data_IF_125072693595
#
_entry.id   IF_125072693595
#
_cell.length_a   1.000
_cell.length_b   1.000
_cell.length_c   1.000
_cell.angle_alpha   90.00
_cell.angle_beta   90.00
_cell.angle_gamma   90.00
#
_symmetry.space_group_name_H-M   'P 1'
#
loop_
_entity.id
_entity.type
_entity.pdbx_description
1 polymer ?
#
# COMPACT_ATOMS: atom_id res chain seq x y z
N UNK A 1 6.02 -5.75 -16.01
CA UNK A 1 5.18 -4.91 -16.18
C UNK A 1 4.76 -4.79 -14.64
N UNK A 2 3.95 -3.83 -14.05
CA UNK A 2 3.60 -3.36 -13.57
C UNK A 2 2.65 -4.92 -12.32
N UNK A 3 2.54 -4.90 -11.22
CA UNK A 3 1.88 -5.66 -10.39
C UNK A 3 0.16 -5.70 -10.68
N UNK A 4 -0.07 -4.11 -10.72
CA UNK A 4 -1.08 -3.84 -10.84
C UNK A 4 -1.76 -2.45 -11.49
N UNK A 5 -2.60 -2.02 -12.11
CA UNK A 5 -3.06 -0.82 -13.09
C UNK A 5 -4.73 -0.75 -12.75
N UNK A 6 -4.84 0.42 -13.31
CA UNK A 6 -6.52 0.83 -13.64
C UNK A 6 -7.34 0.26 -13.68
N UNK A 7 -8.04 -0.31 -13.13
CA UNK A 7 -9.21 -1.34 -13.64
C UNK A 7 -8.81 -2.75 -13.10
N UNK A 8 -7.63 -3.08 -12.91
CA UNK A 8 -7.44 -4.00 -12.40
C UNK A 8 -8.42 -4.59 -10.70
N UNK A 9 -8.81 -5.65 -10.59
CA UNK A 9 -9.31 -6.03 -9.07
C UNK A 9 -7.91 -6.77 -8.32
N UNK A 10 -8.46 -6.17 -7.27
CA UNK A 10 -7.42 -6.86 -5.92
C UNK A 10 -8.71 -7.24 -5.11
N UNK A 11 -8.12 -8.25 -4.37
CA UNK A 11 -8.40 -9.25 -3.39
C UNK A 11 -7.65 -9.07 -2.02
N UNK A 12 -8.22 -9.21 -0.82
CA UNK A 12 -7.59 -9.32 0.63
C UNK A 12 -8.69 -9.74 1.68
N UNK A 13 -7.94 -10.20 2.13
CA UNK A 13 -8.81 -10.83 3.70
C UNK A 13 -8.88 -9.61 4.81
N UNK A 14 -9.98 -9.54 5.62
CA UNK A 14 -9.98 -8.54 6.59
C UNK A 14 -9.48 -8.69 7.02
N UNK A 15 -8.89 -9.58 8.40
CA UNK A 15 -8.33 -9.82 9.15
C UNK A 15 -6.91 -9.79 9.28
N UNK A 16 -6.51 -9.91 7.58
CA UNK A 16 -5.05 -9.97 7.31
C UNK A 16 -4.11 -8.19 6.85
N UNK A 17 -4.29 -7.74 7.80
CA UNK A 17 -4.10 -6.36 7.96
C UNK A 17 -3.42 -5.71 9.35
N UNK A 18 -2.73 -5.24 8.93
CA UNK A 18 -1.46 -4.17 10.08
C UNK A 18 -1.31 -2.85 9.88
N UNK A 19 -2.06 -2.59 11.19
CA UNK A 19 -2.15 -1.04 11.60
C UNK A 19 -0.25 -0.42 11.26
N UNK A 20 -0.62 0.80 10.63
CA UNK A 20 0.74 1.77 10.79
C UNK A 20 0.11 3.14 10.64
N UNK A 21 1.39 4.45 11.20
CA UNK A 21 1.06 5.55 10.93
C UNK A 21 1.83 6.56 10.34
N UNK A 22 1.39 6.83 8.91
CA UNK A 22 2.21 7.22 8.69
C UNK A 22 1.86 8.77 8.77
N UNK A 23 3.32 9.15 9.09
CA UNK A 23 3.91 10.76 9.12
C UNK A 23 4.63 11.68 7.85
N UNK A 24 3.92 12.36 7.88
CA UNK A 24 4.46 13.77 6.31
C UNK A 24 4.20 15.51 7.17
N UNK A 25 5.19 15.97 5.95
CA UNK A 25 4.94 17.32 6.42
C UNK A 25 4.29 18.14 5.29
N UNK A 26 3.53 19.19 5.32
CA UNK A 26 2.39 19.55 4.29
C UNK A 26 1.82 20.95 5.38
N UNK A 27 2.32 22.09 4.04
CA UNK A 27 2.17 23.41 4.42
C UNK A 27 2.71 24.06 5.84
N UNK A 28 3.89 23.29 5.97
CA UNK A 28 4.34 23.64 7.00
C UNK A 28 4.24 23.31 8.73
N UNK A 29 3.74 22.03 8.26
CA UNK A 29 3.23 21.47 9.32
C UNK A 29 3.40 20.22 9.32
N UNK A 30 3.38 19.47 10.49
CA UNK A 30 3.61 18.16 10.45
C UNK A 30 2.16 17.43 10.39
N UNK A 31 1.95 16.36 9.78
CA UNK A 31 1.04 15.61 9.87
C UNK A 31 1.00 14.60 10.08
N UNK A 32 0.06 13.69 10.71
CA UNK A 32 0.35 11.93 11.14
C UNK A 32 -1.17 11.36 10.77
N UNK A 33 -1.34 10.26 10.41
CA UNK A 33 -2.33 9.45 9.95
C UNK A 33 -2.31 8.05 10.12
N UNK A 34 -3.28 7.52 10.83
CA UNK A 34 -3.86 5.75 10.43
C UNK A 34 -3.77 5.13 9.20
N UNK A 35 -3.04 4.20 8.94
CA UNK A 35 -3.77 3.72 7.58
C UNK A 35 -3.48 1.67 7.93
N UNK A 36 -4.18 1.15 7.40
CA UNK A 36 -3.93 -0.51 7.18
C UNK A 36 -2.86 -0.85 6.23
N UNK A 37 -1.95 -1.30 6.20
CA UNK A 37 -1.41 -1.96 5.45
C UNK A 37 -1.63 -3.31 5.37
N UNK A 38 -2.11 -4.04 3.94
CA UNK A 38 -2.72 -5.48 3.79
C UNK A 38 -2.51 -5.63 2.69
N UNK A 39 -1.85 -7.09 2.79
CA UNK A 39 -1.27 -8.43 1.29
C UNK A 39 -2.27 -8.27 1.03
N UNK A 40 -2.60 -8.23 -0.58
CA UNK A 40 -3.81 -8.46 -1.39
C UNK A 40 -3.01 -9.07 -2.83
N UNK A 41 -4.24 -9.82 -3.34
CA UNK A 41 -3.89 -10.35 -4.68
C UNK A 41 -4.54 -9.74 -5.51
N UNK A 42 -3.78 -9.23 -6.41
CA UNK A 42 -4.34 -9.16 -8.24
C UNK A 42 -5.01 -10.34 -8.38
N UNK A 43 -6.18 -10.48 -8.68
CA UNK A 43 -7.33 -11.37 -9.48
C UNK A 43 -7.07 -11.00 -10.65
N UNK A 44 -6.95 -10.32 -11.19
CA UNK A 44 -6.89 -9.70 -13.41
C UNK A 44 -5.77 -9.83 -13.24
N UNK A 45 -4.77 -10.36 -13.14
CA UNK A 45 -3.64 -10.45 -13.10
C UNK A 45 -2.34 -11.44 -12.46
N UNK A 46 -3.12 -12.41 -12.68
CA UNK A 46 -2.43 -13.70 -12.13
C UNK A 46 -2.39 -14.10 -10.90
N UNK A 47 -3.18 -13.43 -9.97
CA UNK A 47 -2.99 -13.06 -8.55
C UNK A 47 -1.45 -13.16 -8.06
N UNK A 48 -1.13 -11.68 -8.91
CA UNK A 48 -0.34 -11.15 -8.13
C UNK A 48 0.26 -10.73 -6.82
N UNK A 49 1.01 -10.65 -6.41
CA UNK A 49 1.10 -9.70 -4.70
C UNK A 49 1.22 -8.54 -5.04
N UNK A 50 0.28 -7.63 -4.68
CA UNK A 50 0.07 -6.25 -4.28
C UNK A 50 -0.01 -5.66 -2.82
N UNK A 51 1.33 -4.69 -2.04
CA UNK A 51 0.78 -4.35 -1.06
C UNK A 51 -0.03 -2.91 -1.20
N UNK A 52 -1.56 -2.96 -0.14
CA UNK A 52 -2.86 -2.19 -0.66
C UNK A 52 -3.05 -1.54 0.86
N UNK A 53 -2.43 0.24 1.01
CA UNK A 53 -2.71 1.12 1.99
C UNK A 53 -3.97 1.45 1.92
N UNK A 54 -4.84 1.79 3.07
CA UNK A 54 -5.96 2.09 3.24
C UNK A 54 -6.09 2.99 4.55
N UNK A 55 -6.65 4.57 4.71
CA UNK A 55 -6.56 5.14 5.86
C UNK A 55 -7.70 4.45 6.65
N UNK A 56 -7.18 4.14 7.97
CA UNK A 56 -8.18 3.10 9.05
C UNK A 56 -9.46 3.72 9.13
N UNK A 57 -9.74 4.29 9.15
CA UNK A 57 -11.06 5.44 9.23
C UNK A 57 -12.18 5.07 7.91
N UNK A 58 -11.57 4.70 6.95
CA UNK A 58 -12.29 4.34 5.54
C UNK A 58 -12.63 3.20 5.87
N UNK A 59 -11.78 2.00 6.18
CA UNK A 59 -11.65 0.94 6.14
C UNK A 59 -12.85 0.50 7.14
N UNK A 60 -12.54 1.21 8.49
CA UNK A 60 -13.53 0.78 9.71
C UNK A 60 -15.16 1.18 9.43
N UNK A 61 -14.93 2.21 8.52
CA UNK A 61 -16.51 2.52 8.92
C UNK A 61 -16.94 2.96 7.60
N UNK A 62 -15.96 2.78 6.11
CA UNK A 62 -16.70 3.07 5.14
C UNK A 62 -16.08 2.00 3.82
N UNK A 63 -15.78 0.83 3.89
CA UNK A 63 -15.55 -0.53 3.42
C UNK A 63 -16.37 -0.62 2.05
N UNK A 64 -18.01 -0.66 2.71
CA UNK A 64 -18.67 -0.54 1.18
C UNK A 64 -19.14 0.65 0.33
N UNK A 65 -18.11 1.63 0.68
CA UNK A 65 -18.01 2.90 -0.58
C UNK A 65 -17.31 2.20 -1.54
N UNK A 66 -16.15 1.05 -1.64
CA UNK A 66 -15.08 0.82 -2.02
C UNK A 66 -14.80 -0.66 -2.11
N UNK A 67 -15.68 -1.04 -1.56
CA UNK A 67 -14.96 -2.89 -1.84
C UNK A 67 -16.50 -3.92 -1.62
N UNK A 68 -16.29 -4.62 -2.31
CA UNK A 68 -17.65 -5.34 -2.10
C UNK A 68 -16.69 -6.67 -1.25
N UNK A 69 -17.98 -7.19 -0.25
CA UNK A 69 -17.35 -8.18 0.93
C UNK A 69 -17.83 -9.39 0.83
N UNK A 70 -17.37 -10.55 0.29
CA UNK A 70 -17.83 -11.83 0.63
C UNK A 70 -17.46 -12.66 2.01
N UNK A 71 -18.02 -13.33 3.19
CA UNK A 71 -17.65 -13.14 4.28
C UNK A 71 -16.03 -11.98 5.17
N UNK A 72 -14.76 -12.73 4.86
CA UNK A 72 -13.82 -12.32 5.12
C UNK A 72 -13.18 -11.94 4.21
N UNK A 73 -13.31 -12.03 2.89
CA UNK A 73 -12.82 -11.50 1.79
C UNK A 73 -13.28 -10.18 0.89
N UNK A 74 -12.51 -9.21 0.87
CA UNK A 74 -13.12 -7.72 0.40
C UNK A 74 -12.19 -7.95 -0.83
N UNK A 75 -12.98 -7.19 -2.16
CA UNK A 75 -12.70 -7.34 -3.50
C UNK A 75 -12.85 -5.76 -3.58
N UNK A 76 -12.06 -5.02 -4.33
CA UNK A 76 -11.55 -3.77 -4.99
C UNK A 76 -11.30 -3.35 -6.11
N UNK A 77 -12.25 -2.63 -6.56
CA UNK A 77 -11.43 -2.05 -8.52
C UNK A 77 -11.08 -1.03 -8.31
N UNK A 78 -9.66 -1.13 -8.73
CA UNK A 78 -8.53 0.26 -9.25
C UNK A 78 -9.31 1.14 -9.84
N UNK A 79 -9.71 2.24 -9.19
CA UNK A 79 -9.72 3.32 -9.61
C UNK A 79 -9.11 4.41 -9.84
N UNK A 80 -9.74 5.57 -10.52
CA UNK A 80 -8.97 7.41 -10.03
C UNK A 80 -9.05 7.62 -8.90
N UNK A 81 -9.31 7.10 -8.14
CA UNK A 81 -9.58 7.49 -6.52
C UNK A 81 -8.28 6.61 -5.91
N UNK A 82 -7.59 5.73 -6.36
CA UNK A 82 -6.33 5.46 -5.75
C UNK A 82 -5.31 6.02 -6.37
N UNK A 83 -4.48 6.05 -5.13
CA UNK A 83 -2.97 6.73 -5.71
C UNK A 83 -2.14 5.29 -5.40
N UNK A 84 -1.20 5.51 -6.46
CA UNK A 84 0.28 4.24 -5.94
C UNK A 84 1.41 4.77 -6.12
N UNK A 85 1.99 3.88 -5.21
CA UNK A 85 3.78 4.16 -5.34
C UNK A 85 4.55 3.41 -6.18
N UNK A 86 5.22 3.05 -6.95
CA UNK A 86 6.47 2.39 -7.41
C UNK A 86 7.70 3.06 -6.82
N UNK A 87 8.99 1.32 -7.59
CA UNK A 87 9.91 1.72 -7.20
C UNK A 87 10.49 2.34 -8.41
N UNK A 88 10.25 2.37 -9.62
CA UNK A 88 10.47 2.99 -10.78
C UNK A 88 9.74 2.97 -12.00
N UNK A 89 9.47 3.87 -12.83
CA UNK A 89 8.84 4.00 -14.09
C UNK A 89 8.37 2.55 -14.71
N UNK A 90 9.28 1.76 -14.51
CA UNK A 90 8.72 0.16 -14.88
C UNK A 90 7.44 -0.44 -13.99
N UNK A 91 7.48 0.42 -12.65
CA UNK A 91 5.88 -0.63 -12.42
C UNK A 91 6.66 -1.02 -11.36
N UNK A 92 7.66 -1.37 -10.69
CA UNK A 92 8.08 -2.54 -10.33
C UNK A 92 7.67 -2.21 -8.47
N UNK A 93 7.32 -3.45 -7.97
CA UNK A 93 6.66 -2.97 -6.98
C UNK A 93 5.92 -2.42 -6.33
N UNK A 94 5.21 -1.95 -7.45
CA UNK A 94 3.64 -0.93 -7.40
C UNK A 94 2.78 -1.01 -5.95
N UNK A 95 2.76 -0.42 -5.45
CA UNK A 95 1.32 -0.26 -4.10
C UNK A 95 0.33 0.22 -4.09
N UNK A 96 -0.86 -0.15 -3.88
CA UNK A 96 -2.00 0.89 -3.98
C UNK A 96 -1.70 1.65 -2.58
N UNK A 97 -2.65 2.98 -2.45
CA UNK A 97 -3.10 3.66 -1.33
C UNK A 97 -4.83 4.19 -1.65
N UNK A 98 -5.47 3.85 -0.98
CA UNK A 98 -6.89 4.44 -0.78
C UNK A 98 -6.93 5.72 0.27
N UNK A 99 -7.00 6.71 -0.19
CA UNK A 99 -7.23 8.31 1.04
C UNK A 99 -7.44 9.29 0.52
N UNK A 100 -7.61 9.84 1.78
CA UNK A 100 -7.54 11.12 0.90
C UNK A 100 -6.58 12.35 0.35
N UNK A 101 -6.88 12.15 -0.94
CA UNK A 101 -5.67 12.60 -1.83
C UNK A 101 -5.33 14.08 -2.41
N UNK A 102 -6.21 14.89 -1.48
CA UNK A 102 -5.28 15.99 -0.55
C UNK A 102 -4.12 16.39 0.34
N UNK A 103 -3.97 15.07 0.91
CA UNK A 103 -2.94 14.68 1.99
C UNK A 103 -1.66 14.18 0.59
N UNK A 104 -0.70 14.83 1.06
CA UNK A 104 0.66 14.83 0.14
C UNK A 104 1.80 14.08 0.85
N UNK A 105 1.49 12.78 1.58
CA UNK A 105 2.26 12.04 1.81
C UNK A 105 3.65 11.60 0.84
N UNK A 106 4.87 11.94 1.18
CA UNK A 106 5.78 10.77 -0.35
C UNK A 106 5.96 9.18 0.27
N UNK A 107 5.88 8.44 -1.02
CA UNK A 107 5.46 7.28 -1.12
C UNK A 107 6.56 6.66 -0.15
N UNK A 108 7.78 6.71 0.16
CA UNK A 108 8.37 6.28 0.76
C UNK A 108 8.17 5.72 2.47
N UNK A 109 6.89 7.17 3.25
CA UNK A 109 6.79 6.68 4.20
C UNK A 109 5.61 5.65 4.51
N UNK A 110 5.23 4.97 3.52
CA UNK A 110 4.29 3.87 3.79
C UNK A 110 5.19 2.50 3.47
N UNK A 111 6.28 2.40 2.99
CA UNK A 111 7.45 1.83 3.08
C UNK A 111 8.29 1.77 4.35
N UNK A 112 8.80 2.50 4.87
CA UNK A 112 9.39 2.52 6.05
C UNK A 112 8.45 2.45 7.24
N UNK A 113 7.62 3.09 7.49
CA UNK A 113 6.76 2.44 8.64
C UNK A 113 6.14 1.35 8.33
N UNK A 114 6.12 0.75 7.28
CA UNK A 114 5.91 -0.82 7.39
C UNK A 114 6.80 -2.00 7.54
N UNK A 115 8.38 -1.54 7.23
CA UNK A 115 9.29 -2.12 7.69
C UNK A 115 9.73 -1.55 8.70
N UNK A 116 8.97 -0.98 9.31
CA UNK A 116 9.61 -0.60 11.23
C UNK A 116 8.87 -1.11 11.48
N UNK A 117 7.32 -1.54 11.67
CA UNK A 117 6.02 -2.12 12.52
C UNK A 117 6.66 -3.46 12.15
N UNK A 118 7.60 -3.51 13.28
CA UNK A 118 8.52 -5.14 13.89
C UNK A 118 6.94 -6.33 14.17
N UNK A 119 7.24 -7.36 13.33
CA UNK A 119 6.89 -8.41 14.17
C UNK A 119 5.57 -9.33 13.67
N UNK A 120 5.44 -10.58 13.25
CA UNK A 120 4.25 -11.76 12.53
C UNK A 120 4.52 -11.76 11.10
N UNK A 121 3.85 -12.61 10.50
CA UNK A 121 3.16 -13.33 9.05
C UNK A 121 3.00 -11.99 7.43
N UNK A 122 2.68 -11.14 8.87
CA UNK A 122 1.70 -10.34 7.89
C UNK A 122 3.07 -9.03 7.22
N UNK A 123 4.06 -8.67 8.30
CA UNK A 123 5.04 -8.12 8.38
C UNK A 123 5.94 -8.66 7.46
N UNK A 124 6.10 -9.87 7.17
CA UNK A 124 7.13 -11.19 6.09
C UNK A 124 6.47 -10.89 4.66
N UNK A 125 4.74 -10.77 4.47
CA UNK A 125 4.26 -10.68 3.44
C UNK A 125 3.87 -9.22 2.63
N UNK A 126 4.33 -8.04 3.36
CA UNK A 126 4.79 -7.05 3.01
C UNK A 126 5.66 -6.70 3.00
N UNK A 127 6.84 -7.10 3.67
CA UNK A 127 8.58 -6.70 2.66
C UNK A 127 8.58 -7.60 1.87
N UNK A 128 8.10 -9.25 1.51
CA UNK A 128 8.02 -9.83 0.35
C UNK A 128 7.15 -8.85 -1.02
N UNK A 129 6.38 -7.83 -0.92
CA UNK A 129 5.38 -7.38 -1.68
C UNK A 129 6.44 -6.23 -1.97
N UNK A 130 7.64 -5.80 -1.71
CA UNK A 130 8.27 -4.45 -2.08
C UNK A 130 9.71 -5.12 -2.17
N UNK A 131 9.68 -6.66 -2.47
CA UNK A 131 11.13 -7.21 -2.49
C UNK A 131 12.20 -7.35 -1.37
N UNK A 132 11.59 -6.70 -0.52
CA UNK A 132 12.35 -7.29 0.50
C UNK A 132 12.34 -9.27 1.28
N UNK A 133 12.80 -9.11 0.15
CA UNK A 133 13.52 -10.97 0.04
C UNK A 133 14.77 -11.33 -0.24
N UNK A 134 15.05 -10.66 -1.47
CA UNK A 134 16.53 -10.48 -1.89
C UNK A 134 17.29 -10.92 -0.98
N UNK A 135 18.10 -12.25 -0.89
CA UNK A 135 19.15 -12.10 0.07
C UNK A 135 19.90 -11.30 -0.32
N UNK A 136 20.13 -10.23 1.33
CA UNK A 136 21.84 -9.00 1.35
C UNK A 136 20.66 -7.56 1.15
N UNK A 137 19.41 -7.07 0.44
CA UNK A 137 19.33 -6.31 0.57
C UNK A 137 19.14 -5.41 2.02
N UNK A 138 19.69 -4.55 1.99
CA UNK A 138 19.58 -3.20 3.46
C UNK A 138 18.06 -2.63 3.21
N UNK A 139 16.89 -2.25 4.59
CA UNK A 139 16.06 -2.06 4.23
C UNK A 139 16.22 -0.10 3.94
N UNK A 140 17.51 0.90 4.36
CA UNK A 140 18.46 1.44 3.49
C UNK A 140 18.49 1.64 1.94
N UNK A 141 18.38 0.64 1.60
CA UNK A 141 18.90 0.41 -0.02
C UNK A 141 17.72 0.35 -1.02
N UNK A 142 16.56 -0.49 0.01
CA UNK A 142 15.28 0.01 -0.33
C UNK A 142 14.83 1.10 -0.54
N UNK A 143 14.24 1.80 1.08
CA UNK A 143 14.09 3.01 0.44
C UNK A 143 14.44 4.15 0.13
N UNK A 144 15.84 4.09 -0.36
CA UNK A 144 16.71 5.07 -1.19
C UNK A 144 15.56 5.11 -2.57
N UNK A 145 15.14 4.26 -3.04
CA UNK A 145 14.82 3.73 -4.51
C UNK A 145 13.18 4.50 -4.43
N UNK A 146 12.35 4.65 -3.77
CA UNK A 146 11.10 4.93 -3.10
C UNK A 146 11.46 6.50 -3.19
N UNK A 147 12.23 7.05 -1.94
CA UNK A 147 12.63 8.70 -1.46
C UNK A 147 12.52 9.53 -2.54
N UNK A 148 11.97 10.51 -2.27
CA UNK A 148 11.87 11.85 -3.12
C UNK A 148 10.31 12.09 -3.56
N UNK A 149 9.42 11.03 -3.89
CA UNK A 149 8.31 10.47 -5.03
C UNK A 149 7.18 10.98 -3.92
N UNK A 150 6.23 11.59 -4.86
CA UNK A 150 4.68 11.56 -3.71
C UNK A 150 3.73 10.71 -4.94
N UNK A 151 3.21 10.10 -4.06
CA UNK A 151 2.44 9.11 -4.49
C UNK A 151 2.06 9.61 -6.12
N UNK A 152 1.40 8.87 -6.79
CA UNK A 152 0.86 8.61 -7.98
C UNK A 152 -0.27 8.76 -8.30
N UNK A 153 -1.22 9.16 -9.64
CA UNK A 153 -2.79 8.95 -9.90
C UNK A 153 -2.56 7.99 -10.94
N UNK A 154 -3.64 6.83 -10.81
CA UNK A 154 -3.97 5.81 -11.64
C UNK A 154 -3.88 5.82 -13.31
#
# INVERSE_FOLDING_TARGET
MAPIQKGDIISFTLDNKREITVTWSQNLSSKSEPYYAIPAKNTSRDNADVNFFVQKNWLDNELSKFATVDGNTARVTITDKFQYGQKNDQGEFRFVVYHDTSRKPYQHRFIETTLLAKGGDISVKLAKGFGYDQVGMDVSDLLKRFVGDYLRNF
#
